data_IF_218472121382
#
_entry.id   IF_218472121382
#
_cell.length_a   1.000
_cell.length_b   1.000
_cell.length_c   1.000
_cell.angle_alpha   90.00
_cell.angle_beta   90.00
_cell.angle_gamma   90.00
#
_symmetry.space_group_name_H-M   'P 1'
#
loop_
_entity.id
_entity.type
_entity.pdbx_description
1 polymer ?
#
# COMPACT_ATOMS: atom_id res chain seq x y z
N UNK A 1 -6.98 -9.89 -11.33
CA UNK A 1 -6.36 -10.19 -10.33
C UNK A 1 -6.26 -11.63 -9.69
N UNK A 2 -4.94 -11.77 -9.60
CA UNK A 2 -4.73 -13.35 -8.81
C UNK A 2 -5.81 -14.12 -7.76
N UNK A 3 -5.85 -15.15 -7.51
CA UNK A 3 -6.51 -15.25 -6.59
C UNK A 3 -5.94 -15.37 -5.01
N UNK A 4 -4.47 -15.46 -5.20
CA UNK A 4 -3.72 -15.29 -3.70
C UNK A 4 -3.65 -13.65 -3.77
N UNK A 5 -3.60 -12.44 -4.90
CA UNK A 5 -3.59 -11.19 -4.06
C UNK A 5 -5.61 -11.23 -3.38
N UNK A 6 -6.16 -11.63 -3.71
CA UNK A 6 -7.68 -11.47 -3.61
C UNK A 6 -7.37 -12.22 -1.49
N UNK A 7 -7.25 -13.29 -1.74
CA UNK A 7 -6.67 -13.77 0.04
C UNK A 7 -5.76 -12.70 0.73
N UNK A 8 -4.81 -12.19 0.67
CA UNK A 8 -4.04 -10.98 1.25
C UNK A 8 -5.53 -9.87 1.60
N UNK A 9 -6.10 -9.34 0.60
CA UNK A 9 -7.21 -8.33 1.32
C UNK A 9 -7.82 -8.69 2.62
N UNK A 10 -7.51 -9.81 2.84
CA UNK A 10 -9.09 -9.96 4.26
C UNK A 10 -7.86 -10.22 5.12
N UNK A 11 -6.76 -10.31 4.92
CA UNK A 11 -5.64 -10.47 6.44
C UNK A 11 -5.66 -8.90 7.18
N UNK A 12 -5.39 -9.47 8.49
CA UNK A 12 -5.31 -8.40 9.96
C UNK A 12 -4.49 -7.40 9.35
N UNK A 13 -3.45 -7.88 9.13
CA UNK A 13 -2.02 -6.63 7.79
C UNK A 13 -2.72 -5.91 7.27
N UNK A 14 -3.47 -6.37 6.13
CA UNK A 14 -4.13 -5.35 4.52
C UNK A 14 -5.55 -4.24 5.70
N UNK A 15 -5.94 -5.10 6.68
CA UNK A 15 -6.77 -4.17 7.47
C UNK A 15 -5.80 -2.94 7.83
N UNK A 16 -5.15 -2.78 8.85
CA UNK A 16 -4.67 -2.15 9.45
C UNK A 16 -3.74 -1.25 8.08
N UNK A 17 -3.63 -1.87 7.23
CA UNK A 17 -2.47 -1.06 5.77
C UNK A 17 -3.53 -0.29 5.42
N UNK A 18 -4.99 -0.73 5.08
CA UNK A 18 -6.09 0.38 4.77
C UNK A 18 -6.07 1.81 5.77
N UNK A 19 -6.37 1.12 7.24
CA UNK A 19 -6.18 1.97 7.79
C UNK A 19 -5.39 3.33 8.13
N UNK A 20 -3.86 2.78 7.86
CA UNK A 20 -2.77 3.89 7.72
C UNK A 20 -2.28 4.73 6.76
N UNK A 21 -3.04 4.00 5.79
CA UNK A 21 -3.20 4.80 4.59
C UNK A 21 -3.70 5.25 4.30
N UNK A 22 -5.12 5.39 4.70
CA UNK A 22 -6.31 6.46 5.09
C UNK A 22 -5.64 7.90 5.61
N UNK A 23 -5.41 7.05 6.95
CA UNK A 23 -4.89 7.94 8.20
C UNK A 23 -3.40 9.00 7.63
N UNK A 24 -2.82 8.72 6.60
CA UNK A 24 -1.39 9.45 6.25
C UNK A 24 -1.54 10.20 4.87
N UNK A 25 -3.58 10.27 4.32
CA UNK A 25 -3.20 10.55 3.44
C UNK A 25 -4.13 12.03 3.88
N UNK A 26 -3.59 13.08 3.91
CA UNK A 26 -4.07 14.56 3.99
C UNK A 26 -5.19 15.35 3.93
N UNK A 27 -5.23 15.06 2.58
CA UNK A 27 -6.32 15.49 1.72
C UNK A 27 -7.59 14.48 1.50
N UNK A 28 -7.59 13.95 2.03
CA UNK A 28 -8.49 12.46 1.89
C UNK A 28 -8.78 12.34 0.13
N UNK A 29 -7.98 12.16 -0.35
CA UNK A 29 -8.23 11.87 -1.79
C UNK A 29 -8.53 10.04 -1.61
N UNK A 30 -8.40 9.08 -1.02
CA UNK A 30 -8.57 7.79 -0.71
C UNK A 30 -9.67 7.52 -0.09
N UNK A 31 -10.31 8.27 0.78
CA UNK A 31 -11.67 8.20 1.73
C UNK A 31 -12.77 7.06 0.76
N UNK A 32 -12.93 7.27 0.01
CA UNK A 32 -13.72 6.60 -0.85
C UNK A 32 -12.90 5.40 -1.72
N UNK A 33 -11.73 5.22 -2.01
CA UNK A 33 -10.99 4.10 -2.31
C UNK A 33 -11.43 3.03 -1.90
N UNK A 34 -11.41 1.72 -2.90
CA UNK A 34 -12.14 0.58 -1.97
C UNK A 34 -10.62 0.04 -2.14
N UNK A 35 -10.91 -1.00 -1.02
CA UNK A 35 -9.25 -1.49 -0.11
C UNK A 35 -8.36 -2.30 -1.38
N UNK A 36 -8.95 -2.98 -2.36
CA UNK A 36 -8.25 -3.49 -3.40
C UNK A 36 -7.34 -2.84 -4.12
N UNK A 37 -7.78 -1.42 -4.41
CA UNK A 37 -7.48 -0.16 -4.89
C UNK A 37 -6.27 0.32 -4.05
N UNK A 38 -6.58 0.51 -2.87
CA UNK A 38 -5.33 1.15 -1.82
C UNK A 38 -3.94 0.19 -1.84
N UNK A 39 -4.53 -0.83 -1.64
CA UNK A 39 -3.63 -2.24 -1.67
C UNK A 39 -2.66 -2.43 -2.70
N UNK A 40 -2.73 -2.21 -4.36
CA UNK A 40 -2.42 -2.38 -5.17
C UNK A 40 -1.06 -2.36 -5.70
N UNK A 41 -0.70 -0.87 -5.31
CA UNK A 41 0.69 -0.39 -5.61
C UNK A 41 1.68 -1.57 -4.73
N UNK A 42 1.18 -2.19 -3.28
CA UNK A 42 1.81 -2.87 -2.81
C UNK A 42 2.42 -4.30 -3.56
N UNK A 43 1.92 -4.77 -4.31
CA UNK A 43 1.68 -5.85 -5.20
C UNK A 43 2.38 -5.72 -6.87
N UNK A 44 3.62 -5.34 -6.71
CA UNK A 44 4.42 -5.49 -7.81
C UNK A 44 4.66 -6.91 -8.16
N UNK A 45 4.72 -7.39 -9.75
CA UNK A 45 5.24 -8.65 -10.01
C UNK A 45 7.35 -8.04 -10.01
N UNK A 46 7.70 -9.50 -10.61
CA UNK A 46 9.29 -9.10 -10.52
C UNK A 46 9.83 -8.10 -11.37
N UNK A 47 9.22 -7.86 -12.86
CA UNK A 47 9.57 -7.69 -14.11
C UNK A 47 9.06 -5.89 -14.23
N UNK A 48 7.59 -5.47 -12.91
CA UNK A 48 7.32 -4.64 -12.88
C UNK A 48 8.50 -3.83 -11.47
N UNK A 49 8.83 -4.42 -10.97
CA UNK A 49 9.78 -3.84 -9.94
C UNK A 49 10.95 -3.76 -10.17
N UNK A 50 11.51 -4.40 -11.65
CA UNK A 50 12.25 -3.93 -12.16
C UNK A 50 12.70 -2.80 -13.32
N UNK A 51 11.51 -2.04 -13.64
CA UNK A 51 10.87 -0.55 -14.08
C UNK A 51 10.77 -0.02 -13.26
N UNK A 52 11.00 0.16 -12.18
CA UNK A 52 10.75 1.03 -11.14
C UNK A 52 12.55 2.08 -11.26
N UNK A 53 12.63 3.02 -11.19
CA UNK A 53 13.88 3.75 -11.50
C UNK A 53 14.56 4.47 -9.84
N UNK A 54 15.62 3.74 -9.54
CA UNK A 54 15.90 3.68 -7.97
C UNK A 54 17.31 4.78 -9.01
N UNK A 55 16.91 6.32 -8.93
CA UNK A 55 17.76 7.72 -9.31
C UNK A 55 17.11 8.86 -8.71
N UNK A 56 17.24 9.36 -7.13
CA UNK A 56 17.50 10.16 -6.72
C UNK A 56 16.11 9.72 -5.20
N UNK A 57 15.57 11.15 -4.78
CA UNK A 57 14.89 10.19 -3.42
C UNK A 57 13.58 10.32 -3.90
N UNK A 58 12.88 8.90 -2.99
CA UNK A 58 11.45 8.72 -3.94
C UNK A 58 10.10 9.88 -3.39
N UNK A 59 9.27 9.28 -4.36
CA UNK A 59 8.18 10.12 -3.68
C UNK A 59 7.41 10.23 -2.58
N UNK A 60 7.24 11.08 -2.73
CA UNK A 60 5.73 11.00 -1.23
C UNK A 60 5.38 10.26 -0.91
N UNK A 61 4.32 10.02 -2.35
CA UNK A 61 3.32 8.39 -2.48
C UNK A 61 4.36 7.15 -1.91
N UNK A 62 5.48 7.12 -2.26
CA UNK A 62 6.46 5.84 -2.20
C UNK A 62 6.62 5.63 -0.36
N UNK A 63 6.93 7.15 0.19
CA UNK A 63 7.44 7.47 1.57
C UNK A 63 5.77 6.70 2.44
N UNK A 64 4.82 7.42 2.09
CA UNK A 64 3.57 7.24 2.50
C UNK A 64 3.35 5.43 2.81
N UNK A 65 3.86 4.66 1.71
CA UNK A 65 3.20 3.17 1.78
C UNK A 65 4.00 2.57 2.50
N UNK A 66 5.69 3.07 2.46
CA UNK A 66 6.71 2.68 3.62
C UNK A 66 6.73 2.67 5.08
N UNK A 67 5.75 4.18 5.11
CA UNK A 67 5.49 4.50 6.69
C UNK A 67 4.32 3.52 7.13
N UNK A 68 3.20 3.70 6.37
CA UNK A 68 1.79 2.54 6.42
C UNK A 68 2.19 1.28 6.69
N UNK A 69 3.15 0.87 5.84
CA UNK A 69 2.93 -0.86 6.38
C UNK A 69 3.89 -0.55 7.81
N UNK A 70 5.15 -0.01 7.76
CA UNK A 70 5.85 -0.40 9.43
C UNK A 70 4.93 0.01 10.35
N UNK A 71 4.15 1.05 10.02
CA UNK A 71 2.78 1.42 11.48
C UNK A 71 2.04 0.24 11.65
N UNK A 72 1.21 -0.19 10.21
CA UNK A 72 0.29 -1.11 10.07
C UNK A 72 0.87 -2.69 10.84
N UNK A 73 2.57 -2.96 10.71
CA UNK A 73 2.76 -3.71 11.63
C UNK A 73 3.01 -3.65 12.86
N UNK A 74 3.09 -2.07 13.45
CA UNK A 74 3.44 -2.21 14.57
C UNK A 74 2.15 -2.15 15.44
N UNK A 75 0.98 -1.90 14.70
CA UNK A 75 -0.16 -1.85 15.24
C UNK A 75 -1.33 -2.94 15.37
N UNK A 76 -0.50 -4.37 15.42
CA UNK A 76 -0.86 -5.68 14.95
C UNK A 76 -0.58 -6.57 16.48
#
# INVERSE_FOLDING_TARGET
>A
MSKTTVEFVETGLTKELVKQMRALDTNGENDKAPPEVLIAPFIVTKEQKREIPVVGDPDEETLNRVTAFYNAISAL
#
